data_IF_209844378046
#
_entry.id   IF_209844378046
#
_cell.length_a   1.000
_cell.length_b   1.000
_cell.length_c   1.000
_cell.angle_alpha   90.00
_cell.angle_beta   90.00
_cell.angle_gamma   90.00
#
_symmetry.space_group_name_H-M   'P 1'
#
loop_
_entity.id
_entity.type
_entity.pdbx_description
1 polymer ?
#
# COMPACT_ATOMS: atom_id res chain seq x y z
N UNK A 1 3.48 -44.35 1.14
CA UNK A 1 4.28 -42.40 1.65
C UNK A 1 3.86 -41.67 1.24
N UNK A 2 2.78 -40.52 1.39
CA UNK A 2 2.00 -39.52 0.97
C UNK A 2 3.46 -38.69 0.70
N UNK A 3 4.09 -38.46 -0.47
CA UNK A 3 4.62 -37.18 -0.84
C UNK A 3 4.51 -35.82 -0.42
N UNK A 4 4.84 -35.51 0.98
CA UNK A 4 4.36 -34.29 1.42
C UNK A 4 5.31 -33.49 0.57
N UNK A 5 3.66 -32.72 -0.41
CA UNK A 5 5.06 -31.66 -1.42
C UNK A 5 4.93 -30.38 0.07
N UNK A 6 5.89 -30.05 0.03
CA UNK A 6 6.99 -29.23 0.97
C UNK A 6 5.83 -27.64 0.29
N UNK A 7 5.15 -27.51 1.04
CA UNK A 7 4.31 -26.31 0.92
C UNK A 7 5.34 -25.07 0.56
N UNK A 8 5.70 -24.68 -0.74
CA UNK A 8 7.03 -23.74 -0.99
C UNK A 8 5.73 -22.14 -0.90
N UNK A 9 6.67 -20.98 0.07
CA UNK A 9 6.17 -19.59 -0.23
C UNK A 9 6.47 -19.39 -1.33
N UNK A 10 5.07 -18.95 -1.81
CA UNK A 10 4.35 -17.90 -2.87
C UNK A 10 4.38 -16.38 -2.55
N UNK A 11 5.22 -15.66 -3.75
CA UNK A 11 4.87 -14.29 -3.56
C UNK A 11 4.05 -14.09 -5.03
N UNK A 12 3.13 -12.95 -4.65
CA UNK A 12 2.74 -11.58 -5.84
C UNK A 12 3.19 -10.72 -5.44
N UNK A 13 3.24 -9.75 -6.60
CA UNK A 13 3.77 -8.59 -6.72
C UNK A 13 2.05 -7.63 -6.64
N UNK A 14 2.59 -6.21 -5.96
CA UNK A 14 1.27 -5.73 -6.02
C UNK A 14 1.04 -4.67 -6.97
N UNK A 15 -0.27 -4.56 -7.48
CA UNK A 15 -0.84 -3.52 -8.04
C UNK A 15 -1.07 -2.56 -7.55
N UNK A 16 -0.44 -1.46 -8.70
CA UNK A 16 -0.82 0.38 -7.88
C UNK A 16 -1.11 0.96 -9.07
N UNK A 17 -2.11 1.96 -9.02
CA UNK A 17 -2.67 2.75 -9.98
C UNK A 17 -1.69 3.64 -10.77
N UNK A 18 -1.17 3.92 -11.76
CA UNK A 18 0.45 4.53 -12.01
C UNK A 18 -0.57 6.22 -11.87
N UNK A 19 -1.30 6.11 -12.58
CA UNK A 19 -2.58 7.48 -12.46
C UNK A 19 -1.81 8.13 -11.01
N UNK A 20 -2.64 7.58 -10.22
CA UNK A 20 -2.78 8.18 -8.90
C UNK A 20 -1.01 8.51 -8.63
N UNK A 21 0.10 7.42 -9.11
CA UNK A 21 1.62 7.70 -8.06
C UNK A 21 1.56 9.12 -9.40
N UNK A 22 1.13 8.92 -10.37
CA UNK A 22 2.12 10.25 -11.03
C UNK A 22 1.13 11.77 -10.81
N UNK A 23 -0.12 11.65 -10.55
CA UNK A 23 -0.71 12.67 -9.67
C UNK A 23 -0.24 13.18 -8.37
N UNK A 24 0.21 11.74 -7.26
CA UNK A 24 0.66 12.51 -6.43
C UNK A 24 1.81 12.99 -6.62
N UNK A 25 2.88 12.38 -7.48
CA UNK A 25 4.35 13.29 -7.82
C UNK A 25 4.54 14.29 -8.40
N UNK A 26 3.52 14.61 -9.27
CA UNK A 26 2.77 16.12 -9.76
C UNK A 26 2.57 17.19 -8.64
N UNK A 27 1.58 16.98 -8.07
CA UNK A 27 1.19 17.27 -6.45
C UNK A 27 1.74 17.73 -5.64
N UNK A 28 3.17 17.18 -5.26
CA UNK A 28 4.35 17.28 -4.44
C UNK A 28 5.24 18.39 -5.23
N UNK A 29 5.55 18.29 -6.50
CA UNK A 29 6.51 19.30 -7.30
C UNK A 29 5.55 20.46 -7.58
N UNK A 30 4.44 20.36 -7.78
CA UNK A 30 3.89 21.70 -7.35
C UNK A 30 4.11 22.87 -6.51
N UNK A 31 3.27 21.89 -5.23
CA UNK A 31 3.63 22.22 -3.87
C UNK A 31 5.15 22.52 -3.25
N UNK A 32 5.90 22.18 -3.68
CA UNK A 32 7.16 22.19 -3.53
C UNK A 32 7.69 23.96 -4.47
N UNK A 33 7.66 24.02 -5.59
CA UNK A 33 7.57 25.12 -6.10
C UNK A 33 6.99 26.33 -5.65
N UNK A 34 5.73 26.08 -5.04
CA UNK A 34 5.02 27.51 -4.85
C UNK A 34 5.49 27.45 -3.05
N UNK A 35 5.95 26.49 -2.76
CA UNK A 35 6.74 27.00 -1.41
C UNK A 35 8.12 27.73 -1.24
N UNK A 36 8.81 27.27 -2.38
CA UNK A 36 9.88 28.02 -3.02
C UNK A 36 9.87 29.22 -3.27
N UNK A 37 8.98 29.62 -4.06
CA UNK A 37 8.54 31.20 -5.03
C UNK A 37 8.45 31.73 -3.54
N UNK A 38 7.48 31.36 -2.70
CA UNK A 38 6.86 32.00 -1.41
C UNK A 38 8.25 32.66 -1.13
N UNK A 39 9.03 31.63 -0.22
CA UNK A 39 10.50 31.51 0.25
C UNK A 39 11.48 32.66 -0.09
N UNK A 40 11.72 32.48 -1.40
CA UNK A 40 12.35 33.22 -2.56
C UNK A 40 11.91 35.00 -2.22
N UNK A 41 10.70 35.37 -2.10
CA UNK A 41 9.79 36.14 -1.99
C UNK A 41 9.95 37.02 -0.53
N UNK A 42 9.79 35.85 0.60
CA UNK A 42 9.92 36.18 1.94
C UNK A 42 11.63 36.35 1.82
N UNK A 43 12.33 35.56 1.23
CA UNK A 43 13.88 36.40 1.66
C UNK A 43 14.48 37.22 0.65
N UNK A 44 13.76 37.50 -0.15
CA UNK A 44 14.08 39.12 -1.15
C UNK A 44 13.62 40.07 -0.34
N UNK A 45 12.26 39.99 0.71
CA UNK A 45 12.01 41.32 1.14
C UNK A 45 12.45 41.27 2.83
N UNK A 46 12.66 40.64 2.91
CA UNK A 46 13.27 40.40 4.76
C UNK A 46 14.74 40.64 4.75
N UNK A 47 15.18 41.23 5.99
CA UNK A 47 16.47 41.16 6.36
C UNK A 47 17.22 39.41 6.72
N UNK A 48 16.12 38.68 6.83
CA UNK A 48 16.37 37.13 7.27
C UNK A 48 16.58 36.09 5.96
N UNK A 49 17.40 36.58 5.40
CA UNK A 49 17.25 35.90 3.96
C UNK A 49 17.92 34.30 4.07
N UNK A 50 18.44 34.19 5.69
CA UNK A 50 19.28 32.86 5.76
C UNK A 50 18.24 31.85 5.94
N UNK A 51 16.81 32.66 6.50
CA UNK A 51 15.49 32.24 6.84
C UNK A 51 14.60 31.19 5.63
N UNK A 52 14.99 32.12 4.53
CA UNK A 52 14.34 31.51 3.29
C UNK A 52 14.86 30.86 2.67
N UNK A 53 16.71 30.43 2.69
CA UNK A 53 16.91 29.53 2.34
C UNK A 53 17.09 28.24 2.94
N UNK A 54 16.98 28.39 4.43
CA UNK A 54 16.81 27.20 5.32
C UNK A 54 15.53 26.55 4.94
N UNK A 55 14.66 27.32 4.80
CA UNK A 55 13.04 27.13 4.61
C UNK A 55 13.08 26.56 3.06
N UNK A 56 13.68 26.66 2.32
CA UNK A 56 13.81 26.29 0.91
C UNK A 56 14.41 24.67 0.88
N UNK A 57 15.71 24.71 1.65
CA UNK A 57 16.38 23.50 1.29
C UNK A 57 15.68 22.08 2.31
N UNK A 58 14.68 22.20 3.07
CA UNK A 58 13.84 21.87 3.76
C UNK A 58 12.71 21.28 2.94
N UNK A 59 12.08 22.21 2.20
CA UNK A 59 11.12 21.62 1.57
C UNK A 59 11.46 20.99 0.29
N UNK A 60 12.59 21.05 -0.09
CA UNK A 60 13.26 20.37 -1.14
C UNK A 60 13.47 19.00 -0.81
N UNK A 61 13.69 19.07 0.21
CA UNK A 61 14.47 17.70 1.12
C UNK A 61 13.24 16.92 1.47
N UNK A 62 12.02 17.47 1.90
CA UNK A 62 10.98 16.78 2.27
C UNK A 62 10.02 16.20 0.87
N UNK A 63 9.85 16.83 -0.18
CA UNK A 63 9.57 16.80 -1.37
C UNK A 63 9.95 15.38 -1.97
N UNK A 64 11.79 15.82 -1.92
CA UNK A 64 12.46 14.63 -2.50
C UNK A 64 12.40 13.31 -1.91
N UNK A 65 12.33 13.34 -0.51
CA UNK A 65 12.11 12.55 0.68
C UNK A 65 10.90 11.35 0.63
N UNK A 66 9.76 12.24 0.22
CA UNK A 66 8.20 11.78 -0.05
C UNK A 66 7.92 10.88 -1.32
N UNK A 67 8.71 11.92 -2.84
CA UNK A 67 8.79 10.74 -3.51
C UNK A 67 9.46 9.63 -3.74
N UNK A 68 10.71 9.61 -2.92
CA UNK A 68 11.22 8.60 -3.05
C UNK A 68 10.47 7.50 -2.18
N UNK A 69 10.14 7.64 -1.15
CA UNK A 69 9.16 6.85 -0.51
C UNK A 69 7.90 6.12 -0.90
N UNK A 70 7.50 7.03 -1.44
CA UNK A 70 6.39 6.44 -2.31
C UNK A 70 6.64 5.68 -3.41
N UNK A 71 7.75 6.00 -4.43
CA UNK A 71 8.33 4.95 -5.00
C UNK A 71 8.78 3.81 -4.55
N UNK A 72 9.76 3.68 -3.68
CA UNK A 72 10.12 2.48 -3.11
C UNK A 72 9.10 1.58 -2.13
N UNK A 73 8.02 2.28 -1.58
CA UNK A 73 7.20 1.81 -1.21
C UNK A 73 6.43 0.88 -2.37
N UNK A 74 5.89 1.18 -3.38
CA UNK A 74 5.21 0.80 -4.45
C UNK A 74 6.35 0.08 -4.96
N UNK A 75 7.36 -0.32 -5.15
CA UNK A 75 8.79 -1.05 -6.04
C UNK A 75 8.78 -2.17 -5.16
N UNK A 76 8.88 -2.32 -3.92
CA UNK A 76 9.54 -3.20 -2.97
C UNK A 76 8.03 -3.74 -1.99
N UNK A 77 6.94 -3.75 -2.22
CA UNK A 77 5.94 -4.14 -1.17
C UNK A 77 5.37 -5.33 -2.23
N UNK A 78 4.99 -6.19 -1.64
CA UNK A 78 4.45 -7.83 -2.28
C UNK A 78 3.74 -8.08 -1.21
N UNK A 79 2.55 -9.25 -1.35
CA UNK A 79 2.20 -10.23 -0.92
C UNK A 79 2.87 -11.66 -0.75
N UNK A 80 2.70 -12.22 0.53
CA UNK A 80 3.41 -13.36 0.60
C UNK A 80 2.17 -14.19 1.14
N UNK A 81 2.23 -16.16 0.85
CA UNK A 81 0.89 -16.83 1.48
C UNK A 81 2.94 -17.61 1.24
N UNK A 82 2.58 -17.96 3.31
CA UNK A 82 3.87 -18.88 3.55
C UNK A 82 3.64 -20.23 3.79
N UNK A 83 4.87 -20.87 3.70
CA UNK A 83 4.21 -22.49 4.07
C UNK A 83 3.88 -22.41 5.39
N UNK A 84 3.49 -21.73 6.37
CA UNK A 84 2.77 -22.00 7.85
C UNK A 84 1.63 -21.20 7.62
N UNK A 85 0.66 -21.07 6.58
CA UNK A 85 -0.74 -20.91 6.79
C UNK A 85 -1.07 -19.40 6.78
N UNK A 86 -0.23 -18.84 6.39
CA UNK A 86 -0.24 -17.06 6.94
C UNK A 86 -0.09 -16.19 5.55
N UNK A 87 -0.89 -15.24 5.32
CA UNK A 87 -0.50 -13.89 3.89
C UNK A 87 -0.22 -13.35 4.99
N UNK A 88 1.36 -12.75 4.30
CA UNK A 88 1.82 -11.75 4.72
C UNK A 88 1.95 -11.10 3.69
N UNK A 89 1.72 -9.26 3.90
CA UNK A 89 1.72 -8.21 4.06
C UNK A 89 2.95 -7.54 3.84
N UNK A 90 4.39 -7.69 2.87
CA UNK A 90 5.13 -7.21 3.00
C UNK A 90 5.61 -5.93 2.74
N UNK A 91 6.20 -4.49 3.47
CA UNK A 91 6.35 -3.48 3.05
C UNK A 91 7.87 -2.84 3.40
N UNK A 92 8.39 -2.15 2.63
CA UNK A 92 9.94 -1.75 2.72
C UNK A 92 9.33 -0.57 3.45
N UNK A 93 10.45 -0.69 5.12
CA UNK A 93 10.16 0.48 6.28
C UNK A 93 9.21 0.40 7.08
N UNK A 94 7.95 -0.87 7.18
CA UNK A 94 7.39 -1.22 8.08
C UNK A 94 6.90 -2.30 8.75
N UNK A 95 6.50 -2.62 9.37
CA UNK A 95 6.23 -4.06 10.04
C UNK A 95 5.59 -5.00 9.08
N UNK A 96 5.52 -6.02 8.60
CA UNK A 96 4.86 -7.06 8.24
C UNK A 96 3.57 -6.73 9.09
N UNK A 97 2.44 -7.27 7.69
CA UNK A 97 1.37 -7.40 8.23
C UNK A 97 0.87 -8.82 8.30
N UNK A 98 0.26 -9.51 9.20
CA UNK A 98 0.21 -11.04 8.88
C UNK A 98 -1.26 -11.08 9.10
N UNK A 99 -2.30 -12.33 8.74
CA UNK A 99 -3.52 -12.53 8.51
C UNK A 99 -2.89 -14.16 8.16
N UNK A 100 -4.03 -15.14 9.37
CA UNK A 100 -3.83 -16.40 9.28
C UNK A 100 -4.82 -16.85 8.45
N UNK A 101 -4.56 -17.65 7.82
CA UNK A 101 -5.36 -18.38 6.20
C UNK A 101 -6.36 -19.11 6.76
N UNK A 102 -6.59 -19.63 7.39
CA UNK A 102 -7.42 -20.44 8.51
C UNK A 102 -8.59 -19.63 8.65
N UNK A 103 -8.63 -18.34 8.57
CA UNK A 103 -9.35 -17.40 9.52
C UNK A 103 -10.20 -16.75 8.59
N UNK A 104 -9.79 -17.05 6.61
CA UNK A 104 -10.11 -16.64 5.77
C UNK A 104 -11.62 -17.09 5.45
N UNK A 105 -12.78 -16.51 5.64
CA UNK A 105 -14.44 -17.00 5.64
C UNK A 105 -14.74 -16.83 4.09
N UNK A 106 -14.90 -15.52 3.76
CA UNK A 106 -14.84 -15.47 2.15
C UNK A 106 -13.76 -14.67 1.30
N UNK A 107 -13.55 -14.78 -0.34
CA UNK A 107 -12.90 -14.09 -0.98
C UNK A 107 -13.52 -14.01 -2.13
N UNK A 108 -13.46 -12.76 -2.29
CA UNK A 108 -13.42 -12.37 -3.86
C UNK A 108 -12.96 -11.19 -4.71
N UNK A 109 -13.34 -11.46 -5.58
CA UNK A 109 -13.16 -10.12 -6.51
C UNK A 109 -13.56 -9.03 -6.23
N UNK A 110 -13.51 -7.92 -6.02
CA UNK A 110 -13.63 -6.51 -5.88
C UNK A 110 -13.60 -5.38 -6.15
N UNK A 111 -14.27 -4.57 -6.87
CA UNK A 111 -13.81 -3.15 -7.38
C UNK A 111 -13.19 -2.66 -6.25
N UNK A 112 -12.21 -1.31 -5.89
CA UNK A 112 -11.98 -0.22 -5.09
C UNK A 112 -13.61 0.58 -4.23
N UNK A 113 -14.44 0.55 -5.40
CA UNK A 113 -15.65 1.31 -5.26
C UNK A 113 -16.28 0.44 -4.04
N UNK A 114 -16.73 -0.89 -4.33
CA UNK A 114 -17.23 -1.82 -3.76
C UNK A 114 -16.56 -1.93 -2.29
N UNK A 115 -15.42 -2.21 -2.08
CA UNK A 115 -14.42 -2.11 -1.01
C UNK A 115 -14.56 -1.37 -0.03
N UNK A 116 -14.66 -0.18 -0.84
CA UNK A 116 -15.27 1.34 0.16
C UNK A 116 -16.62 1.56 0.65
N UNK A 117 -17.38 1.05 -0.16
CA UNK A 117 -18.69 0.72 0.63
C UNK A 117 -19.07 -0.24 1.67
N UNK A 118 -18.08 -1.38 1.68
CA UNK A 118 -18.14 -1.96 2.28
C UNK A 118 -16.99 -1.76 3.80
N UNK A 119 -16.79 -0.58 3.98
CA UNK A 119 -15.82 -0.18 4.82
C UNK A 119 -14.29 -0.95 4.86
N UNK A 120 -13.84 -1.64 3.85
CA UNK A 120 -12.83 -2.30 4.21
C UNK A 120 -11.62 -1.46 4.37
N UNK A 121 -10.78 -2.78 4.85
CA UNK A 121 -9.24 -1.81 5.52
C UNK A 121 -8.55 -1.93 4.16
N UNK A 122 -7.38 -0.97 4.08
CA UNK A 122 -6.42 -0.75 3.29
C UNK A 122 -4.89 -1.63 3.66
N UNK A 123 -4.41 -2.66 3.50
CA UNK A 123 -2.82 -2.72 4.30
C UNK A 123 -1.99 -1.53 4.29
N UNK A 124 -2.17 -1.04 3.15
CA UNK A 124 -1.55 0.36 2.84
C UNK A 124 -2.17 1.58 3.44
N UNK A 125 -1.74 2.42 4.25
CA UNK A 125 -2.81 3.47 4.66
C UNK A 125 -1.71 4.77 4.83
N UNK A 126 -1.46 5.20 3.41
CA UNK A 126 -0.58 6.25 3.30
C UNK A 126 -0.90 7.53 3.56
N UNK A 127 -2.01 7.74 3.44
CA UNK A 127 -3.17 8.86 4.01
C UNK A 127 -3.80 8.62 3.68
N UNK A 128 -4.78 9.83 4.23
CA UNK A 128 -6.54 10.05 3.72
C UNK A 128 -6.65 9.94 2.38
N UNK A 129 -5.80 9.83 1.50
CA UNK A 129 -5.73 9.43 0.15
C UNK A 129 -4.99 8.50 -0.56
N UNK A 130 -5.00 7.40 0.40
CA UNK A 130 -4.63 6.45 0.19
C UNK A 130 -4.78 5.36 -0.48
N UNK A 131 -6.54 5.52 -0.50
CA UNK A 131 -7.35 4.50 -1.53
C UNK A 131 -7.25 4.85 -2.87
N UNK A 132 -6.45 6.00 -3.21
CA UNK A 132 -6.48 6.46 -4.77
C UNK A 132 -5.57 5.81 -5.51
N UNK A 133 -4.59 5.27 -4.45
CA UNK A 133 -2.88 5.08 -5.04
C UNK A 133 -3.70 2.95 -5.33
N UNK A 134 -4.64 2.42 -4.70
CA UNK A 134 -5.15 1.12 -5.35
C UNK A 134 -5.84 1.02 -6.72
N UNK A 135 -5.72 -0.36 -7.22
CA UNK A 135 -6.23 -0.08 -8.49
C UNK A 135 -7.63 0.02 -8.58
N UNK A 136 -8.38 -0.08 -9.61
CA UNK A 136 -10.05 -0.02 -9.67
C UNK A 136 -10.34 -1.79 -9.23
N UNK A 137 -9.16 -2.50 -9.41
CA UNK A 137 -9.40 -3.64 -9.50
C UNK A 137 -8.66 -4.82 -8.05
N UNK A 138 -9.50 -5.46 -7.51
CA UNK A 138 -8.33 -6.21 -6.71
C UNK A 138 -9.27 -7.54 -5.99
N UNK A 139 -9.02 -7.60 -4.62
CA UNK A 139 -9.57 -9.11 -4.19
C UNK A 139 -9.98 -8.39 -2.45
N UNK A 140 -11.00 -8.94 -2.26
CA UNK A 140 -11.34 -8.17 -0.86
C UNK A 140 -11.88 -10.02 0.08
N UNK A 141 -11.27 -9.49 0.89
CA UNK A 141 -10.94 -11.10 1.94
C UNK A 141 -11.45 -10.38 3.24
N UNK A 142 -12.51 -11.22 3.54
CA UNK A 142 -13.30 -11.40 4.75
C UNK A 142 -13.03 -12.51 5.85
N UNK A 143 -12.50 -12.25 6.87
CA UNK A 143 -12.42 -13.18 8.13
C UNK A 143 -13.06 -13.44 9.07
N UNK A 144 -12.91 -14.58 9.74
CA UNK A 144 -14.17 -15.39 10.47
C UNK A 144 -13.99 -14.53 12.03
N UNK A 145 -13.07 -13.88 12.72
CA UNK A 145 -13.19 -13.05 13.61
C UNK A 145 -12.25 -11.73 13.38
N UNK A 146 -12.86 -10.81 14.07
CA UNK A 146 -12.15 -9.56 14.52
C UNK A 146 -11.15 -9.28 14.71
N UNK A 147 -10.11 -9.86 13.61
CA UNK A 147 -8.23 -10.13 13.82
C UNK A 147 -7.84 -8.13 14.17
N UNK A 148 -7.22 -8.38 15.44
CA UNK A 148 -6.73 -7.07 15.64
C UNK A 148 -7.66 -5.84 15.76
N UNK A 149 -8.91 -5.96 15.72
CA UNK A 149 -10.11 -5.19 15.81
C UNK A 149 -11.05 -4.85 15.05
N UNK A 150 -10.50 -5.62 13.30
CA UNK A 150 -11.01 -5.10 12.55
C UNK A 150 -12.18 -6.23 12.16
N UNK A 151 -13.53 -5.46 12.19
CA UNK A 151 -14.63 -6.19 11.85
C UNK A 151 -14.66 -6.36 10.27
N UNK A 152 -14.03 -5.67 9.64
CA UNK A 152 -14.21 -5.02 8.05
C UNK A 152 -13.00 -5.81 7.55
N UNK A 153 -14.19 -6.04 6.32
CA UNK A 153 -13.00 -7.30 5.53
C UNK A 153 -11.86 -6.02 4.75
N UNK A 154 -10.92 -6.84 4.08
CA UNK A 154 -9.69 -6.32 3.61
C UNK A 154 -9.00 -6.65 2.33
N UNK A 155 -8.87 -5.02 1.59
CA UNK A 155 -9.03 -5.33 0.31
C UNK A 155 -7.37 -5.38 -0.08
N UNK A 156 -6.55 -6.21 -1.05
CA UNK A 156 -5.37 -6.81 -1.63
C UNK A 156 -5.96 -6.34 -2.78
N UNK A 157 -4.80 -5.75 -3.85
CA UNK A 157 -3.92 -5.65 -4.55
C UNK A 157 -3.06 -6.78 -5.50
N UNK A 158 -3.13 -7.68 -5.61
CA UNK A 158 -2.40 -8.69 -6.14
C UNK A 158 -2.32 -8.09 -7.73
N UNK A 159 -1.30 -8.47 -7.93
CA UNK A 159 -1.08 -8.37 -9.84
C UNK A 159 -1.70 -9.15 -10.38
N UNK A 160 -1.59 -10.38 -9.98
CA UNK A 160 -2.12 -11.49 -10.95
C UNK A 160 -3.46 -12.29 -9.65
N UNK A 161 -4.42 -11.26 -9.68
CA UNK A 161 -5.51 -11.60 -8.85
C UNK A 161 -6.29 -13.17 -9.66
N UNK A 162 -6.24 -13.60 -10.37
CA UNK A 162 -6.83 -15.05 -10.23
C UNK A 162 -5.92 -16.44 -9.64
N UNK A 163 -4.82 -16.04 -9.97
CA UNK A 163 -2.88 -17.03 -9.40
C UNK A 163 -3.30 -16.70 -7.53
N UNK A 164 -3.92 -15.65 -7.21
CA UNK A 164 -3.49 -15.17 -5.75
C UNK A 164 -4.63 -16.28 -4.99
N UNK A 165 -6.05 -15.79 -6.04
CA UNK A 165 -7.11 -16.23 -5.48
C UNK A 165 -7.46 -18.21 -5.47
N UNK A 166 -7.02 -18.64 -6.46
CA UNK A 166 -7.10 -19.85 -6.11
C UNK A 166 -5.53 -20.45 -4.94
N UNK A 167 -4.20 -19.97 -5.31
CA UNK A 167 -3.70 -20.02 -4.29
C UNK A 167 -4.28 -20.10 -3.12
N UNK A 168 -4.67 -19.36 -2.57
CA UNK A 168 -5.49 -19.21 -1.36
C UNK A 168 -6.34 -20.04 -1.16
N UNK A 169 -7.51 -20.23 -1.91
CA UNK A 169 -8.57 -21.66 -2.25
C UNK A 169 -7.63 -22.96 -2.51
N UNK A 170 -6.83 -23.01 -2.94
CA UNK A 170 -5.85 -24.46 -2.72
C UNK A 170 -5.91 -24.59 -1.01
N UNK A 171 -5.35 -23.46 -0.01
CA UNK A 171 -4.81 -23.73 1.09
C UNK A 171 -5.89 -23.40 1.64
N UNK A 172 -7.00 -22.95 1.81
CA UNK A 172 -7.90 -24.03 2.38
C UNK A 172 -8.67 -25.05 3.15
N UNK A 173 -8.99 -25.41 0.88
CA UNK A 173 -8.84 -26.98 1.24
C UNK A 173 -8.50 -27.90 1.44
N UNK A 174 -7.17 -27.75 1.96
CA UNK A 174 -6.26 -28.95 2.33
C UNK A 174 -6.48 -29.02 3.91
N UNK A 175 -7.45 -28.94 4.82
CA UNK A 175 -7.93 -28.41 6.27
C UNK A 175 -8.79 -29.53 5.84
#
# INVERSE_FOLDING_TARGET
>A
MPLSHAMTNRKFELSFSEKAIKNNTITMVVFTVMIELLSLYVGINSAAGWFGLTLTITCLSIAAFSIFYIRNLVRYSYLEITSDDTLRCCYRGRRNVEYPIKEIKFIEEATLKQAAERHATFPIVLNTKGEELYPSEGVLITFNRAWKKSIFPVYFNPSDIPGFIDTLKQRIKVE
#
